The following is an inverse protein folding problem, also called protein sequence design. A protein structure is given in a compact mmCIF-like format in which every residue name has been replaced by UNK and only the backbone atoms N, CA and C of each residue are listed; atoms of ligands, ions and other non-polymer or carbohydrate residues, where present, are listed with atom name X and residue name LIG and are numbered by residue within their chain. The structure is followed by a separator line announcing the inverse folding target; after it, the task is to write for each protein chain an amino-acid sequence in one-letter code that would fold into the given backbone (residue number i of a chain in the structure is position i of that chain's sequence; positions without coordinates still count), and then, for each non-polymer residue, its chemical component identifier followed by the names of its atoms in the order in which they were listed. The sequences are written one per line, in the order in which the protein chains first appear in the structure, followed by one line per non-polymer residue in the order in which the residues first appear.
data_IF_778456541130
#
_entry.id   IF_778456541130
#
_cell.length_a   1.000
_cell.length_b   1.000
_cell.length_c   1.000
_cell.angle_alpha   90.00
_cell.angle_beta   90.00
_cell.angle_gamma   90.00
#
_symmetry.space_group_name_H-M   'P 1'
#
loop_
_entity.id
_entity.type
_entity.pdbx_description
1 polymer ?
#
# COMPACT_ATOMS: atom_id res chain seq x y z
N UNK A 1 -3.38 35.30 21.64
CA UNK A 1 -3.23 36.20 20.70
C UNK A 1 -2.10 35.59 20.10
N UNK A 2 -2.00 34.06 19.31
CA UNK A 2 -0.50 33.59 18.68
C UNK A 2 -0.81 33.53 17.53
N UNK A 3 -2.22 33.90 17.11
CA UNK A 3 -2.61 33.38 15.13
C UNK A 3 -2.48 35.07 14.06
N UNK A 4 -1.47 36.17 14.95
CA UNK A 4 -1.58 37.52 14.07
C UNK A 4 -0.26 37.38 12.95
N UNK A 5 0.27 36.60 13.01
CA UNK A 5 1.15 36.66 11.48
C UNK A 5 0.58 35.80 10.55
N UNK A 6 0.64 36.63 9.36
CA UNK A 6 -0.01 36.30 8.35
C UNK A 6 0.49 34.79 7.88
N UNK A 7 -0.19 33.62 7.75
CA UNK A 7 -0.28 32.48 7.43
C UNK A 7 -0.27 32.04 5.67
N UNK A 8 1.04 32.39 5.06
CA UNK A 8 0.99 32.16 3.92
C UNK A 8 0.89 30.90 2.99
N UNK A 9 -0.47 30.51 2.81
CA UNK A 9 -1.09 29.32 2.06
C UNK A 9 0.11 29.24 1.23
N UNK A 10 0.74 30.09 0.14
CA UNK A 10 1.58 29.47 -0.78
C UNK A 10 2.60 29.10 -0.60
N UNK A 11 3.16 29.91 0.51
CA UNK A 11 3.99 29.01 1.22
C UNK A 11 4.41 27.88 1.72
N UNK A 12 3.13 27.59 3.05
CA UNK A 12 2.87 26.23 3.31
C UNK A 12 2.46 25.38 2.44
N UNK A 13 1.81 25.70 0.97
CA UNK A 13 1.36 24.84 -0.17
C UNK A 13 2.56 24.37 -0.71
N UNK A 14 3.85 25.33 -0.81
CA UNK A 14 5.30 24.92 -1.76
C UNK A 14 5.77 24.05 -0.26
N UNK A 15 5.64 23.80 0.57
CA UNK A 15 6.59 23.50 2.25
C UNK A 15 5.86 21.91 1.73
N UNK A 16 4.79 21.97 1.55
CA UNK A 16 4.09 20.20 1.72
C UNK A 16 4.42 19.98 0.26
N UNK A 17 4.37 20.48 -0.98
CA UNK A 17 5.01 19.92 -1.95
C UNK A 17 6.40 19.32 -2.11
N UNK A 18 6.93 19.88 -1.16
CA UNK A 18 8.95 19.65 -1.42
C UNK A 18 8.79 18.47 0.20
N UNK A 19 7.93 18.38 0.50
CA UNK A 19 7.85 17.07 1.87
C UNK A 19 7.78 15.59 1.31
N UNK A 20 9.21 14.79 1.29
CA UNK A 20 9.03 13.62 0.62
C UNK A 20 7.62 12.96 1.75
N UNK A 21 6.76 12.02 0.31
CA UNK A 21 6.01 11.50 1.59
C UNK A 21 6.04 10.19 2.36
N UNK A 22 5.24 10.49 3.73
CA UNK A 22 5.32 9.40 4.41
C UNK A 22 5.74 8.39 4.50
N UNK A 23 6.53 7.18 4.35
CA UNK A 23 6.80 5.61 4.04
C UNK A 23 5.04 5.34 3.77
N UNK A 24 4.93 4.71 2.76
CA UNK A 24 3.82 3.80 2.50
C UNK A 24 2.32 4.59 2.36
N UNK A 25 2.64 6.05 2.39
CA UNK A 25 1.57 6.82 1.02
C UNK A 25 1.67 7.73 0.41
N UNK A 26 1.76 6.47 -0.98
CA UNK A 26 2.23 6.89 -2.19
C UNK A 26 3.82 6.98 -2.45
N UNK A 27 4.37 6.27 -1.35
CA UNK A 27 6.00 6.51 -1.29
C UNK A 27 6.35 5.44 -2.25
N UNK A 28 7.41 5.62 -3.31
CA UNK A 28 8.23 5.54 -4.20
C UNK A 28 9.51 4.80 -3.80
N UNK A 29 9.85 3.38 -3.87
CA UNK A 29 11.37 3.05 -3.22
C UNK A 29 11.66 2.30 -4.21
N UNK A 30 13.43 2.01 -4.23
CA UNK A 30 13.79 0.91 -4.99
C UNK A 30 13.64 -0.43 -4.38
N UNK A 31 13.46 -1.55 -5.20
CA UNK A 31 13.15 -2.50 -4.74
C UNK A 31 13.68 -3.70 -5.71
N UNK A 32 14.74 -3.98 -5.42
CA UNK A 32 15.66 -5.45 -6.94
C UNK A 32 16.26 -4.20 -7.96
N UNK A 33 16.16 -2.94 -8.09
CA UNK A 33 16.68 -2.53 -8.98
C UNK A 33 15.48 -1.62 -9.81
N UNK A 34 13.95 -2.15 -9.20
CA UNK A 34 13.02 -1.63 -9.50
C UNK A 34 12.45 -0.76 -8.63
N UNK A 35 11.58 0.72 -9.24
CA UNK A 35 10.77 1.50 -8.40
C UNK A 35 9.18 0.90 -8.38
N UNK A 36 9.02 0.78 -6.92
CA UNK A 36 7.55 0.42 -6.28
C UNK A 36 7.04 1.13 -5.32
N UNK A 37 5.61 1.05 -5.81
CA UNK A 37 4.87 2.31 -4.79
C UNK A 37 4.30 1.06 -3.49
N UNK A 38 4.85 1.84 -2.81
CA UNK A 38 3.98 1.27 -1.33
C UNK A 38 2.51 2.18 -0.67
N UNK A 39 1.72 1.58 -0.76
CA UNK A 39 0.26 2.13 -0.06
C UNK A 39 -0.01 1.66 1.58
N UNK A 40 -0.28 2.10 1.82
CA UNK A 40 -0.87 2.09 3.65
C UNK A 40 -2.12 2.44 3.63
N UNK A 41 -3.08 1.52 3.91
CA UNK A 41 -4.57 1.41 4.30
C UNK A 41 -4.98 0.80 5.83
N UNK A 42 -5.24 2.28 6.37
CA UNK A 42 -5.62 1.43 7.98
C UNK A 42 -6.74 1.38 8.13
N UNK A 43 -7.98 1.86 7.15
CA UNK A 43 -9.56 1.84 7.76
C UNK A 43 -10.12 1.95 6.04
N UNK A 44 -11.35 1.57 6.30
CA UNK A 44 -12.12 1.62 4.54
C UNK A 44 -11.94 2.89 3.92
N UNK A 45 -12.11 3.84 4.81
CA UNK A 45 -12.01 4.98 3.92
C UNK A 45 -10.64 5.72 3.19
N UNK A 46 -9.29 5.13 3.80
CA UNK A 46 -7.84 5.37 3.68
C UNK A 46 -7.76 4.17 2.75
N UNK A 47 -8.54 3.06 2.22
CA UNK A 47 -8.26 2.11 1.15
C UNK A 47 -8.90 3.20 0.16
N UNK A 48 -10.34 3.06 0.46
CA UNK A 48 -11.18 4.37 -0.50
C UNK A 48 -10.40 4.88 -1.47
N UNK A 49 -10.12 5.86 -0.81
CA UNK A 49 -9.27 6.96 -1.13
C UNK A 49 -8.28 6.61 -2.11
N UNK A 50 -7.34 5.67 -1.40
CA UNK A 50 -6.26 5.13 -2.12
C UNK A 50 -6.74 4.57 -3.59
N UNK A 51 -8.15 3.73 -3.41
CA UNK A 51 -8.32 2.99 -4.92
C UNK A 51 -8.61 4.31 -5.84
N UNK A 52 -8.94 5.23 -5.31
CA UNK A 52 -9.77 5.85 -6.43
C UNK A 52 -9.00 7.30 -6.64
N UNK A 53 -7.64 6.82 -5.85
CA UNK A 53 -6.71 7.82 -6.83
C UNK A 53 -5.58 7.00 -7.13
N UNK A 54 -5.64 5.31 -7.83
CA UNK A 54 -4.84 4.88 -8.30
C UNK A 54 -4.60 5.67 -10.03
N UNK A 55 -4.31 6.27 -9.91
CA UNK A 55 -3.78 7.30 -11.49
C UNK A 55 -2.78 6.61 -12.39
N UNK A 56 -2.34 5.79 -12.00
CA UNK A 56 -1.69 4.88 -13.11
C UNK A 56 -2.39 3.60 -12.86
N UNK A 57 -2.92 2.77 -13.42
CA UNK A 57 -3.28 1.56 -13.71
C UNK A 57 -1.84 0.39 -13.37
N UNK A 58 -1.73 0.46 -12.54
CA UNK A 58 -0.79 -0.27 -12.21
C UNK A 58 -0.11 -1.70 -12.52
N UNK A 59 0.95 -2.38 -13.19
CA UNK A 59 0.90 -3.39 -14.00
C UNK A 59 0.67 -4.80 -13.41
N UNK A 60 1.19 -4.36 -12.42
CA UNK A 60 1.29 -5.72 -10.95
C UNK A 60 1.09 -4.77 -9.88
N UNK A 61 0.07 -5.79 -8.95
CA UNK A 61 -0.12 -5.45 -7.76
C UNK A 61 -0.29 -6.04 -6.71
N UNK A 62 0.26 -6.20 -5.82
CA UNK A 62 0.35 -6.77 -4.07
C UNK A 62 -0.80 -6.21 -3.31
N UNK A 63 -1.67 -7.14 -2.85
CA UNK A 63 -2.98 -6.98 -1.93
C UNK A 63 -2.71 -7.57 -0.29
N UNK A 64 -1.72 -6.89 0.81
CA UNK A 64 -1.41 -7.80 2.00
C UNK A 64 -2.42 -6.77 3.27
N UNK A 65 -3.54 -7.65 4.07
CA UNK A 65 -4.11 -7.52 5.02
C UNK A 65 -3.26 -8.27 6.37
N UNK A 66 -2.82 -7.40 7.27
CA UNK A 66 -2.23 -7.64 8.38
C UNK A 66 -3.17 -8.11 9.71
N UNK A 67 -2.45 -7.97 10.59
CA UNK A 67 -3.03 -8.54 11.91
C UNK A 67 -4.09 -7.41 12.65
N UNK A 68 -3.66 -6.36 12.13
CA UNK A 68 -3.91 -4.67 12.78
C UNK A 68 -5.14 -4.77 12.39
N UNK A 69 -6.00 -5.48 11.33
CA UNK A 69 -6.94 -5.16 11.17
C UNK A 69 -7.67 -6.56 11.67
N UNK A 70 -8.37 -6.45 13.00
CA UNK A 70 -8.59 -7.15 13.98
C UNK A 70 -10.50 -7.68 13.16
N UNK A 71 -11.38 -6.57 12.84
CA UNK A 71 -12.50 -7.20 12.29
C UNK A 71 -12.47 -6.82 10.84
N UNK A 72 -11.85 -7.73 9.81
CA UNK A 72 -12.03 -7.75 8.36
C UNK A 72 -13.40 -7.22 7.51
N UNK A 73 -13.94 -7.34 8.75
CA UNK A 73 -15.94 -6.92 7.73
C UNK A 73 -16.07 -5.72 6.77
N UNK A 74 -15.07 -4.65 7.65
CA UNK A 74 -14.81 -3.52 6.66
C UNK A 74 -14.48 -3.86 5.57
N UNK A 75 -13.70 -4.70 5.43
CA UNK A 75 -13.55 -4.54 3.63
C UNK A 75 -14.58 -4.85 2.46
N UNK A 76 -15.63 -5.40 3.12
CA UNK A 76 -17.04 -5.17 2.45
C UNK A 76 -17.24 -4.33 1.98
N UNK A 77 -16.84 -2.95 2.77
CA UNK A 77 -17.36 -1.79 2.70
C UNK A 77 -17.34 -0.62 1.57
N UNK A 78 -15.74 -1.20 0.80
CA UNK A 78 -14.43 -0.49 0.14
C UNK A 78 -15.52 -0.98 -1.14
N UNK A 79 -15.81 -0.03 -2.24
CA UNK A 79 -15.75 -0.13 -3.32
C UNK A 79 -14.47 -0.45 -4.17
N UNK A 80 -14.40 -1.64 -4.60
CA UNK A 80 -13.50 -2.31 -5.34
C UNK A 80 -12.74 -2.49 -6.81
N UNK A 81 -14.16 -1.59 -7.15
CA UNK A 81 -14.32 -1.10 -8.53
C UNK A 81 -13.29 -0.81 -9.74
N UNK A 82 -12.44 -0.28 -9.12
CA UNK A 82 -10.75 0.89 -9.51
C UNK A 82 -9.78 -0.23 -9.24
N UNK A 83 -9.75 -1.32 -9.01
CA UNK A 83 -8.78 -2.19 -8.96
C UNK A 83 -9.28 -3.39 -10.08
N UNK A 84 -8.36 -3.56 -10.85
CA UNK A 84 -7.94 -3.96 -12.20
C UNK A 84 -8.19 -5.64 -11.89
N UNK A 85 -6.62 -5.87 -10.91
CA UNK A 85 -6.86 -6.81 -10.53
C UNK A 85 -5.23 -7.26 -9.04
N UNK A 86 -5.00 -8.10 -8.80
CA UNK A 86 -4.22 -8.67 -7.65
C UNK A 86 -3.31 -9.85 -8.28
N UNK A 87 -1.91 -9.75 -8.09
CA UNK A 87 -0.97 -10.88 -8.80
C UNK A 87 -1.15 -11.47 -7.45
N UNK A 88 -0.81 -10.84 -6.47
CA UNK A 88 -0.60 -11.32 -5.12
C UNK A 88 -1.08 -10.89 -3.98
N UNK A 89 -1.64 -11.84 -3.55
CA UNK A 89 -2.80 -11.94 -1.50
C UNK A 89 -1.96 -12.18 -0.92
N UNK A 90 -1.76 -11.68 0.28
CA UNK A 90 -1.49 -11.98 1.00
C UNK A 90 -1.56 -11.71 2.36
N UNK A 91 -0.78 -11.79 3.87
CA UNK A 91 -1.21 -10.89 4.68
C UNK A 91 -1.85 -12.44 5.83
N UNK A 92 -1.66 -11.82 7.66
CA UNK A 92 -2.87 -12.38 7.94
C UNK A 92 -4.62 -12.69 7.94
N UNK A 93 -4.87 -11.57 7.21
CA UNK A 93 -6.43 -12.00 6.91
C UNK A 93 -6.20 -12.14 5.29
N UNK A 94 -5.41 -12.86 4.82
CA UNK A 94 -5.67 -13.06 3.24
C UNK A 94 -6.85 -13.81 2.90
N UNK A 95 -7.26 -14.59 3.49
CA UNK A 95 -8.65 -15.32 3.10
C UNK A 95 -9.48 -14.25 3.09
N UNK A 96 -9.79 -13.45 3.93
CA UNK A 96 -10.97 -12.74 4.26
C UNK A 96 -10.61 -11.62 2.96
N UNK A 97 -9.11 -10.71 2.61
CA UNK A 97 -9.62 -10.15 1.32
C UNK A 97 -9.55 -10.78 -0.09
N UNK A 98 -9.06 -12.15 -0.23
CA UNK A 98 -9.14 -12.88 -1.47
C UNK A 98 -11.07 -13.18 -1.47
N UNK A 99 -11.33 -13.56 -0.63
CA UNK A 99 -12.71 -14.03 -0.53
C UNK A 99 -13.67 -12.05 -1.24
N UNK A 100 -13.16 -11.28 -0.66
CA UNK A 100 -13.57 -10.09 -1.04
C UNK A 100 -13.78 -9.52 -2.11
N UNK A 101 -12.19 -10.03 -3.03
CA UNK A 101 -11.91 -9.51 -4.24
C UNK A 101 -13.24 -10.32 -5.32
N UNK A 102 -12.97 -11.53 -4.92
CA UNK A 102 -13.66 -12.72 -5.68
C UNK A 102 -14.51 -12.41 -6.21
N UNK A 103 -15.39 -12.20 -4.85
CA UNK A 103 -16.94 -11.32 -4.79
C UNK A 103 -16.99 -10.10 -5.80
N UNK A 104 -15.84 -9.36 -6.15
CA UNK A 104 -16.35 -8.22 -6.39
C UNK A 104 -15.71 -8.21 -8.11
N UNK A 105 -15.57 -9.36 -8.66
CA UNK A 105 -14.96 -10.29 -9.56
C UNK A 105 -13.73 -9.82 -10.29
N UNK A 106 -12.84 -9.47 -9.37
CA UNK A 106 -11.21 -9.06 -9.56
C UNK A 106 -10.37 -10.35 -9.71
N UNK A 107 -9.67 -10.75 -11.11
CA UNK A 107 -9.10 -11.44 -10.85
C UNK A 107 -7.68 -11.13 -10.04
N UNK A 108 -7.26 -12.41 -9.18
CA UNK A 108 -6.15 -13.01 -8.33
C UNK A 108 -5.52 -13.96 -9.06
N UNK A 109 -4.01 -13.65 -8.85
CA UNK A 109 -3.06 -14.47 -9.31
C UNK A 109 -2.81 -15.36 -8.79
N UNK A 110 -1.96 -15.35 -7.34
CA UNK A 110 -2.12 -16.42 -6.20
C UNK A 110 -2.58 -15.44 -5.35
N UNK A 111 -2.40 -16.61 -4.33
CA UNK A 111 -2.88 -16.40 -2.68
C UNK A 111 -1.61 -16.70 -1.65
N UNK A 112 -1.05 -16.37 -0.79
CA UNK A 112 -0.15 -16.72 -0.48
C UNK A 112 -0.13 -16.06 1.01
N UNK A 113 -0.45 -17.06 2.07
CA UNK A 113 -0.33 -17.01 3.50
C UNK A 113 0.86 -16.53 3.88
N UNK A 114 1.69 -16.80 3.67
CA UNK A 114 3.23 -16.05 4.57
C UNK A 114 3.48 -14.76 3.74
N UNK A 115 3.65 -13.94 4.12
CA UNK A 115 4.13 -12.72 3.98
C UNK A 115 5.64 -12.63 3.13
N UNK A 116 6.64 -13.54 3.80
CA UNK A 116 8.26 -13.41 3.12
C UNK A 116 7.95 -14.13 1.58
N UNK A 117 7.02 -15.25 1.77
CA UNK A 117 7.19 -16.03 0.16
C UNK A 117 6.43 -15.24 -0.53
N UNK A 118 5.36 -14.46 -0.37
CA UNK A 118 4.25 -13.76 -1.23
C UNK A 118 5.22 -12.57 -1.64
N UNK A 119 6.09 -11.95 -0.66
CA UNK A 119 6.64 -10.90 -1.80
C UNK A 119 8.10 -11.51 -2.45
N UNK A 120 8.66 -12.41 -2.06
CA UNK A 120 9.50 -13.21 -3.32
C UNK A 120 8.96 -13.43 -4.40
N UNK A 121 7.57 -13.92 -4.25
CA UNK A 121 6.91 -14.28 -5.57
C UNK A 121 6.65 -12.94 -6.59
N UNK A 122 6.42 -11.93 -5.80
CA UNK A 122 5.53 -10.66 -6.11
C UNK A 122 6.81 -9.96 -6.92
N UNK A 123 8.13 -10.31 -5.77
CA UNK A 123 8.91 -9.46 -6.62
C UNK A 123 10.13 -10.09 -7.54
N UNK A 124 9.93 -10.99 -7.33
CA UNK A 124 10.28 -12.12 -8.78
C UNK A 124 9.15 -11.82 -10.07
N UNK A 125 8.38 -11.65 -9.97
CA UNK A 125 7.24 -11.26 -11.67
C UNK A 125 8.35 -10.36 -12.29
N UNK A 126 8.30 -10.81 -13.79
CA UNK A 126 8.81 -9.80 -14.98
C UNK A 126 8.78 -8.54 -14.58
N UNK A 127 9.50 -7.41 -15.36
CA UNK A 127 9.75 -5.96 -15.03
C UNK A 127 7.97 -6.23 -15.43
N UNK A 128 7.39 -4.88 -14.99
CA UNK A 128 6.41 -4.44 -15.68
C UNK A 128 6.34 -3.31 -16.94
N UNK A 129 5.72 -3.89 -18.06
CA UNK A 129 5.97 -3.36 -19.48
C UNK A 129 5.34 -1.95 -19.06
N UNK A 130 4.17 -1.66 -18.52
CA UNK A 130 4.19 -0.23 -18.16
C UNK A 130 3.77 0.48 -16.73
N UNK A 131 4.00 1.13 -16.15
CA UNK A 131 3.49 1.50 -14.61
C UNK A 131 4.99 1.21 -14.33
N UNK A 132 4.43 0.61 -12.69
CA UNK A 132 5.31 0.36 -11.98
C UNK A 132 4.73 -0.90 -10.97
N UNK A 133 5.36 -1.59 -10.07
CA UNK A 133 4.73 -2.47 -9.26
C UNK A 133 4.15 -1.89 -7.61
N UNK A 134 3.08 -2.48 -7.48
CA UNK A 134 2.41 -1.70 -6.55
C UNK A 134 1.79 -2.45 -5.25
N UNK A 135 2.34 -2.23 -3.83
CA UNK A 135 1.98 -2.73 -2.80
C UNK A 135 0.44 -2.05 -2.20
N UNK A 136 -0.34 -2.71 -1.68
CA UNK A 136 -1.48 -2.45 -0.64
C UNK A 136 -1.07 -2.76 0.44
N UNK A 137 -0.81 -2.25 1.41
CA UNK A 137 -0.92 -3.50 2.79
C UNK A 137 -1.29 -2.45 4.03
N UNK A 138 -1.78 -2.98 5.04
CA UNK A 138 -2.29 -2.74 6.15
C UNK A 138 -0.76 -2.52 7.13
N UNK A 139 -1.31 -2.09 8.52
CA UNK A 139 0.03 -1.55 9.09
C UNK A 139 0.74 -2.43 9.49
N UNK A 140 0.30 -3.25 10.41
CA UNK A 140 1.01 -4.86 10.32
C UNK A 140 1.80 -5.48 9.10
N UNK A 141 0.92 -5.53 8.21
CA UNK A 141 1.62 -6.47 6.88
C UNK A 141 3.25 -5.22 6.30
N UNK A 142 2.76 -3.69 6.11
CA UNK A 142 3.64 -2.89 6.46
C UNK A 142 5.49 -2.74 7.40
N UNK A 143 4.97 -3.00 8.49
CA UNK A 143 5.96 -3.12 8.82
C UNK A 143 6.96 -4.62 9.00
N UNK A 144 6.38 -5.49 8.87
CA UNK A 144 6.82 -6.96 8.53
C UNK A 144 6.91 -6.63 6.91
N UNK A 145 6.45 -5.96 6.31
CA UNK A 145 7.27 -6.01 4.76
C UNK A 145 8.68 -4.83 4.85
N UNK A 146 8.46 -3.93 5.66
CA UNK A 146 9.71 -3.05 5.63
C UNK A 146 11.01 -3.70 6.46
N UNK A 147 10.82 -4.57 7.47
CA UNK A 147 11.56 -5.40 8.10
C UNK A 147 12.44 -6.88 7.05
N UNK A 148 11.31 -7.06 6.63
CA UNK A 148 12.01 -8.52 5.51
C UNK A 148 13.13 -7.44 4.11
N UNK A 149 12.44 -6.63 3.64
CA UNK A 149 12.86 -5.11 2.59
C UNK A 149 14.39 -4.67 3.23
N UNK A 150 14.58 -5.01 4.14
CA UNK A 150 15.71 -4.53 5.30
C UNK A 150 15.82 -3.04 5.33
N UNK A 151 14.60 -2.12 4.83
CA UNK A 151 14.34 -0.49 5.21
C UNK A 151 14.39 -0.19 6.75
N UNK A 152 15.05 0.80 6.57
CA UNK A 152 15.26 1.13 8.20
C UNK A 152 14.16 1.83 8.87
N UNK A 153 13.95 1.77 10.00
CA UNK A 153 13.00 2.46 10.66
C UNK A 153 13.17 3.96 10.79
N UNK A 154 12.54 4.72 10.22
CA UNK A 154 12.81 6.72 10.70
C UNK A 154 12.31 6.81 12.00
N UNK A 155 11.39 5.70 12.94
CA UNK A 155 11.60 5.75 14.45
C UNK A 155 12.45 5.02 15.55
N UNK A 156 13.25 4.25 14.72
CA UNK A 156 14.24 3.39 15.59
C UNK A 156 15.90 4.44 15.73
N UNK A 157 15.89 5.81 15.14
CA UNK A 157 17.10 6.76 14.84
C UNK A 157 17.00 7.89 16.30
N UNK A 158 15.71 7.82 16.83
CA UNK A 158 15.37 8.87 17.65
C UNK A 158 15.59 8.06 18.99
N UNK A 159 16.14 6.77 19.44
CA UNK A 159 16.28 6.42 20.74
C UNK A 159 17.78 6.55 21.23
#
# INVERSE_FOLDING_TARGET
NYLGERFDLKLAAKVLDELPPVFARGEIAEVNGEDVEFILVQNPMSFQLNLDNLTTNPDQIMVAIGRDVHDPSWLWTVDMSNLSHADVVSGYNFAEIALRLTYADIPIGEVEGDLELALGKFFNLPKPKQGMKTVIFSADAMRRTRRILGFTDPEAVER
#
